data_IF_871786062954
#
_entry.id   IF_871786062954
#
_cell.length_a   1.000
_cell.length_b   1.000
_cell.length_c   1.000
_cell.angle_alpha   90.00
_cell.angle_beta   90.00
_cell.angle_gamma   90.00
#
_symmetry.space_group_name_H-M   'P 1'
#
loop_
_entity.id
_entity.type
_entity.pdbx_description
1 polymer ?
#
# COMPACT_ATOMS: atom_id res chain seq x y z
N UNK A 1 -6.52 -4.38 -7.79
CA UNK A 1 -5.61 -5.09 -6.89
C UNK A 1 -6.01 -4.98 -5.05
N UNK A 2 -6.22 -5.68 -4.15
CA UNK A 2 -6.77 -5.11 -2.48
C UNK A 2 -5.74 -6.37 -1.81
N UNK A 3 -5.09 -5.44 -1.02
CA UNK A 3 -4.32 -6.05 -0.43
C UNK A 3 -4.63 -5.68 0.71
N UNK A 4 -4.59 -6.28 2.22
CA UNK A 4 -5.11 -6.43 3.22
C UNK A 4 -4.12 -5.67 4.01
N UNK A 5 -4.90 -4.27 4.15
CA UNK A 5 -4.06 -3.07 5.69
C UNK A 5 -4.30 -3.38 6.69
N UNK A 6 -2.95 -2.85 7.64
CA UNK A 6 -3.74 -2.53 9.48
C UNK A 6 -3.21 -0.83 9.28
N UNK A 7 -4.04 -0.47 10.04
CA UNK A 7 -4.34 1.09 10.10
C UNK A 7 -3.58 1.36 11.36
N UNK A 8 -2.26 2.14 11.57
CA UNK A 8 -1.77 2.25 12.76
C UNK A 8 -1.76 3.81 12.75
N UNK A 9 -2.97 4.09 13.94
CA UNK A 9 -3.44 5.43 14.03
C UNK A 9 -2.29 6.05 14.89
N UNK A 10 -1.56 5.69 15.78
CA UNK A 10 -0.48 6.66 16.64
C UNK A 10 0.60 7.40 15.45
N UNK A 11 0.71 6.18 13.99
CA UNK A 11 1.85 6.92 13.09
C UNK A 11 1.24 7.60 12.26
N UNK A 12 -0.03 7.40 11.97
CA UNK A 12 -0.60 7.77 10.70
C UNK A 12 -0.30 7.09 9.43
N UNK A 13 0.06 5.65 9.82
CA UNK A 13 0.36 4.48 8.50
C UNK A 13 -0.92 3.83 7.90
N UNK A 14 -0.69 3.36 6.78
CA UNK A 14 -1.68 2.11 6.16
C UNK A 14 -0.24 1.03 5.82
N UNK A 15 -0.42 0.35 6.83
CA UNK A 15 0.31 -0.86 6.29
C UNK A 15 0.12 -2.26 5.37
N UNK A 16 0.38 -2.03 4.50
CA UNK A 16 -0.48 -3.02 3.39
C UNK A 16 0.85 -4.46 3.17
N UNK A 17 0.01 -5.22 3.57
CA UNK A 17 0.61 -6.64 3.59
C UNK A 17 0.90 -7.68 2.94
N UNK A 18 1.51 -8.65 1.73
CA UNK A 18 1.40 -9.62 1.38
C UNK A 18 0.41 -10.82 1.74
N UNK A 19 0.17 -10.86 3.15
CA UNK A 19 -0.91 -11.48 3.52
C UNK A 19 -2.65 -11.53 2.84
N UNK A 20 -2.80 -10.85 1.79
CA UNK A 20 -3.76 -11.18 0.89
C UNK A 20 -3.83 -12.74 0.08
N UNK A 21 -4.28 -13.58 0.41
CA UNK A 21 -4.23 -15.26 0.13
C UNK A 21 -4.74 -15.11 -1.28
N UNK A 22 -5.72 -14.12 -1.65
CA UNK A 22 -6.15 -14.28 -3.42
C UNK A 22 -5.00 -13.68 -4.47
N UNK A 23 -4.26 -12.79 -4.27
CA UNK A 23 -3.97 -12.25 -5.68
C UNK A 23 -2.24 -12.56 -5.44
N UNK A 24 -1.51 -12.83 -4.48
CA UNK A 24 0.05 -12.94 -4.42
C UNK A 24 0.44 -11.97 -4.22
N UNK A 25 1.55 -11.77 -4.96
CA UNK A 25 2.88 -10.33 -4.65
C UNK A 25 2.50 -9.18 -5.23
N UNK A 26 2.05 -8.25 -5.20
CA UNK A 26 1.78 -6.97 -5.70
C UNK A 26 3.56 -6.95 -6.89
N UNK A 27 2.62 -6.36 -8.36
CA UNK A 27 3.26 -5.99 -9.05
C UNK A 27 3.95 -4.21 -9.31
N UNK A 28 4.43 -4.19 -8.28
CA UNK A 28 4.63 -2.29 -8.31
C UNK A 28 5.17 -1.51 -8.95
N UNK A 29 6.32 -2.40 -9.72
CA UNK A 29 7.25 -2.32 -11.13
C UNK A 29 5.91 -2.09 -12.24
N UNK A 30 4.93 -2.38 -12.44
CA UNK A 30 3.75 -2.66 -13.49
C UNK A 30 2.81 -1.19 -13.36
N UNK A 31 2.91 -1.11 -12.16
CA UNK A 31 1.93 0.03 -11.66
C UNK A 31 2.21 1.50 -12.68
N UNK A 32 1.57 1.64 -13.41
CA UNK A 32 1.75 3.17 -14.68
C UNK A 32 0.69 4.11 -13.77
N UNK A 33 1.01 5.24 -13.72
CA UNK A 33 -0.05 6.44 -13.30
C UNK A 33 -0.58 6.24 -11.75
N UNK A 34 -1.04 6.62 -11.37
CA UNK A 34 -1.86 6.95 -10.30
C UNK A 34 -2.27 5.50 -9.49
N UNK A 35 -2.10 4.89 -7.64
CA UNK A 35 -2.76 4.24 -7.30
C UNK A 35 -4.17 5.06 -6.71
N UNK A 36 -5.36 4.37 -7.02
CA UNK A 36 -6.66 4.63 -6.19
C UNK A 36 -6.46 3.93 -4.45
N UNK A 37 -7.12 4.81 -4.00
CA UNK A 37 -7.16 4.67 -2.61
C UNK A 37 -8.26 4.92 -1.99
N UNK A 38 -9.03 4.23 -0.97
CA UNK A 38 -10.42 4.72 -0.59
C UNK A 38 -10.18 5.66 -0.03
N UNK A 39 -10.76 6.92 -0.22
CA UNK A 39 -10.82 8.15 0.86
C UNK A 39 -10.51 8.14 2.47
N UNK A 40 -11.47 7.10 3.08
CA UNK A 40 -10.84 6.68 4.05
C UNK A 40 -9.37 6.81 4.81
N UNK A 41 -8.47 6.39 3.81
CA UNK A 41 -7.21 6.42 3.90
C UNK A 41 -6.16 7.63 3.44
N UNK A 42 -7.60 8.38 3.30
CA UNK A 42 -6.82 10.34 2.95
C UNK A 42 -6.16 10.84 4.14
N UNK A 43 -4.72 10.81 4.04
CA UNK A 43 -3.84 11.23 4.48
C UNK A 43 -2.69 10.73 5.40
N UNK A 44 -3.03 9.48 5.36
CA UNK A 44 -1.96 8.11 6.26
C UNK A 44 -0.89 7.97 4.97
N UNK A 45 0.31 7.61 5.35
CA UNK A 45 1.44 7.39 5.34
C UNK A 45 1.05 5.92 4.75
N UNK A 46 1.34 5.32 3.77
CA UNK A 46 1.35 4.02 2.92
C UNK A 46 2.61 3.39 2.93
N UNK A 47 2.65 2.01 2.82
CA UNK A 47 3.63 1.14 3.22
C UNK A 47 3.41 -0.16 3.04
N UNK A 48 4.03 -0.80 1.95
CA UNK A 48 3.70 -2.11 1.67
C UNK A 48 5.00 -2.92 2.78
N UNK A 49 4.91 -4.15 3.52
CA UNK A 49 5.94 -4.54 3.83
C UNK A 49 5.49 -6.27 3.31
N UNK A 50 6.16 -7.16 2.54
CA UNK A 50 6.12 -8.61 2.06
C UNK A 50 6.79 -9.33 3.19
N UNK A 51 7.35 -10.02 2.53
CA UNK A 51 7.76 -11.41 3.24
C UNK A 51 8.65 -11.64 3.64
N UNK A 52 9.64 -10.60 2.79
CA UNK A 52 11.04 -10.36 3.46
C UNK A 52 11.34 -8.95 3.64
N UNK A 53 12.06 -8.28 3.97
CA UNK A 53 12.74 -6.70 4.26
C UNK A 53 13.22 -6.21 2.53
N UNK A 54 13.94 -7.12 1.48
CA UNK A 54 13.33 -6.31 0.10
C UNK A 54 12.57 -5.96 -0.63
N UNK A 55 11.08 -6.44 -0.23
CA UNK A 55 9.94 -6.53 -0.70
C UNK A 55 9.09 -5.64 -0.10
N UNK A 56 10.23 -4.21 0.62
CA UNK A 56 9.35 -3.08 1.53
C UNK A 56 9.61 -2.03 0.32
N UNK A 57 8.41 -1.36 0.37
CA UNK A 57 7.65 -0.15 -0.56
C UNK A 57 7.16 0.58 0.00
N UNK A 58 7.95 1.97 -0.40
CA UNK A 58 7.08 3.73 0.43
C UNK A 58 6.09 3.73 -0.43
N UNK A 59 4.60 3.23 -0.64
CA UNK A 59 4.03 3.35 -1.41
C UNK A 59 3.26 4.77 -2.03
N UNK A 60 3.25 5.55 -0.60
CA UNK A 60 3.22 6.99 -0.76
C UNK A 60 3.87 8.09 -1.26
N UNK A 61 5.14 7.22 -1.23
CA UNK A 61 6.56 8.17 -1.96
C UNK A 61 6.99 8.10 -3.14
N UNK A 62 6.76 6.51 -3.68
CA UNK A 62 7.12 6.23 -4.96
C UNK A 62 5.74 6.28 -6.07
N UNK A 63 4.54 6.33 -5.65
CA UNK A 63 3.57 6.90 -6.32
C UNK A 63 2.39 7.83 -6.15
N UNK A 64 1.67 8.10 -7.22
CA UNK A 64 1.04 9.42 -7.34
C UNK A 64 -0.19 8.71 -6.39
N UNK A 65 -0.78 9.26 -6.03
CA UNK A 65 -2.00 8.63 -5.02
C UNK A 65 -3.32 9.53 -5.10
N UNK A 66 -4.11 9.05 -6.06
CA UNK A 66 -5.48 9.69 -5.96
C UNK A 66 -6.59 8.90 -5.27
N UNK A 67 -7.82 9.88 -3.84
CA UNK A 67 -8.46 9.26 -2.94
C UNK A 67 -9.75 9.05 -3.94
N UNK A 68 -10.82 8.58 -3.64
CA UNK A 68 -11.75 7.99 -4.02
C UNK A 68 -12.80 7.54 -3.26
#
# INVERSE_FOLDING_TARGET
MVAFGEVDPISMKLLLSGKSYDYGKPKWNFVTGKLYVPKDYEGLRIEYNGDSFVDYVKVSEQFEISYF
#
